data_IF_711289934277
#
_entry.id   IF_711289934277
#
_cell.length_a   1.000
_cell.length_b   1.000
_cell.length_c   1.000
_cell.angle_alpha   90.00
_cell.angle_beta   90.00
_cell.angle_gamma   90.00
#
_symmetry.space_group_name_H-M   'P 1'
#
loop_
_entity.id
_entity.type
_entity.pdbx_description
1 polymer ?
#
# COMPACT_ATOMS: atom_id res chain seq x y z
N UNK A 1 16.03 1.73 13.06
CA UNK A 1 15.76 2.01 12.09
C UNK A 1 14.25 1.92 11.30
N UNK A 2 13.39 3.36 10.62
CA UNK A 2 12.40 3.62 9.93
C UNK A 2 12.43 3.17 8.58
N UNK A 3 12.01 2.31 8.18
CA UNK A 3 11.76 1.82 6.55
C UNK A 3 12.44 3.43 5.75
N UNK A 4 11.75 4.39 5.39
CA UNK A 4 11.93 5.54 5.22
C UNK A 4 13.52 6.08 5.40
N UNK A 5 14.37 5.85 6.70
CA UNK A 5 15.90 6.02 7.02
C UNK A 5 16.60 5.16 6.24
N UNK A 6 15.89 4.10 6.41
CA UNK A 6 16.82 2.57 5.56
C UNK A 6 16.97 2.70 4.03
N UNK A 7 15.69 3.57 3.39
CA UNK A 7 15.80 3.43 2.04
C UNK A 7 16.66 4.66 2.20
N UNK A 8 16.87 5.63 2.32
CA UNK A 8 17.72 6.80 2.52
C UNK A 8 19.03 6.83 2.08
N UNK A 9 19.66 5.58 3.04
CA UNK A 9 21.05 5.34 3.52
C UNK A 9 21.11 4.09 2.65
N UNK A 10 20.41 3.71 2.06
CA UNK A 10 20.55 2.56 0.92
C UNK A 10 20.84 3.14 -0.62
N UNK A 11 19.88 4.24 -1.21
CA UNK A 11 19.84 5.14 -2.02
C UNK A 11 21.19 5.77 -1.94
N UNK A 12 21.97 6.36 -0.61
CA UNK A 12 22.81 6.97 -0.67
C UNK A 12 24.13 6.33 -1.27
N UNK A 13 24.21 5.21 -0.62
CA UNK A 13 25.31 3.88 -0.77
C UNK A 13 24.94 3.63 -2.42
N UNK A 14 24.27 3.45 -3.14
CA UNK A 14 24.00 2.94 -4.03
C UNK A 14 23.90 4.04 -5.23
N UNK A 15 24.31 5.44 -4.72
CA UNK A 15 24.85 6.73 -5.51
C UNK A 15 26.11 7.11 -5.33
N UNK A 16 27.07 6.34 -4.38
CA UNK A 16 28.43 6.10 -4.38
C UNK A 16 28.39 7.39 -3.22
N UNK A 17 27.79 7.28 -2.23
CA UNK A 17 27.67 9.11 -1.58
C UNK A 17 27.44 8.26 -0.09
N UNK A 18 28.47 8.39 1.07
CA UNK A 18 28.56 8.29 2.34
C UNK A 18 27.11 8.96 2.89
N UNK A 19 26.31 8.13 3.74
CA UNK A 19 25.10 8.71 3.90
C UNK A 19 25.57 9.51 4.97
N UNK A 20 26.84 9.25 5.91
CA UNK A 20 26.52 10.47 7.13
C UNK A 20 27.64 11.38 6.88
N UNK A 21 28.40 11.73 5.93
CA UNK A 21 28.92 12.79 5.64
C UNK A 21 28.54 13.46 4.21
N UNK A 22 27.93 13.15 3.31
CA UNK A 22 27.27 12.94 2.06
C UNK A 22 28.70 13.57 0.94
N UNK A 23 30.13 12.72 1.56
CA UNK A 23 31.03 12.59 0.94
C UNK A 23 31.00 11.72 -0.21
N UNK A 24 31.19 11.67 -1.77
CA UNK A 24 31.59 11.08 -2.53
C UNK A 24 32.55 10.04 -2.61
N UNK A 25 32.25 8.55 -2.51
CA UNK A 25 32.68 7.57 -2.33
C UNK A 25 33.94 7.53 -3.07
N UNK A 26 35.80 7.06 -3.05
CA UNK A 26 36.55 7.19 -4.21
C UNK A 26 36.07 5.46 -4.83
N UNK A 27 36.62 5.72 -6.18
CA UNK A 27 36.56 5.15 -7.15
C UNK A 27 36.74 3.38 -7.02
N UNK A 28 37.81 3.01 -5.89
CA UNK A 28 38.02 2.17 -5.33
C UNK A 28 37.20 1.74 -4.17
N UNK A 29 36.51 2.12 -3.73
CA UNK A 29 35.34 1.88 -2.68
C UNK A 29 34.65 0.77 -2.79
N UNK A 30 34.51 -0.37 -2.18
CA UNK A 30 33.65 -1.30 -1.85
C UNK A 30 32.38 -1.15 -2.86
N UNK A 31 31.59 0.05 -2.20
CA UNK A 31 30.64 0.64 -2.74
C UNK A 31 30.39 0.91 -4.08
N UNK A 32 31.62 1.82 -4.35
CA UNK A 32 31.80 1.81 -5.76
C UNK A 32 31.86 0.55 -6.91
N UNK A 33 32.08 -0.62 -6.45
CA UNK A 33 31.72 -1.69 -7.32
C UNK A 33 31.01 -1.72 -8.42
N UNK A 34 30.77 -2.62 -9.48
CA UNK A 34 29.61 -2.25 -10.27
C UNK A 34 28.34 -3.52 -9.36
N UNK A 35 28.76 -4.42 -9.13
CA UNK A 35 27.95 -5.62 -8.82
C UNK A 35 27.24 -5.32 -7.42
N UNK A 36 27.65 -4.27 -6.47
CA UNK A 36 27.55 -3.76 -5.36
C UNK A 36 26.80 -2.59 -5.46
N UNK A 37 26.98 -1.88 -6.43
CA UNK A 37 26.22 -0.43 -6.69
C UNK A 37 25.08 -1.15 -7.45
N UNK A 38 24.59 -2.18 -8.32
CA UNK A 38 23.68 -3.20 -8.56
C UNK A 38 22.64 -3.61 -7.67
N UNK A 39 23.51 -4.42 -6.92
CA UNK A 39 22.97 -4.95 -5.51
C UNK A 39 22.19 -3.93 -4.69
N UNK A 40 23.01 -2.72 -4.67
CA UNK A 40 22.27 -1.92 -3.20
C UNK A 40 20.85 -0.89 -4.18
N UNK A 41 21.02 -1.01 -5.91
CA UNK A 41 19.89 -0.35 -6.53
C UNK A 41 18.54 -1.46 -6.64
N UNK A 42 18.77 -2.39 -6.35
CA UNK A 42 17.71 -3.88 -6.55
C UNK A 42 17.44 -3.59 -4.38
N UNK A 43 18.03 -3.84 -3.84
CA UNK A 43 18.02 -3.34 -2.65
C UNK A 43 17.01 -1.91 -2.24
N UNK A 44 17.47 -1.28 -2.97
CA UNK A 44 16.57 0.20 -2.52
C UNK A 44 15.32 0.49 -3.63
N UNK A 45 15.00 -0.37 -4.70
CA UNK A 45 14.15 -0.28 -5.43
C UNK A 45 13.09 -1.37 -4.40
N UNK A 46 13.73 -2.55 -3.75
CA UNK A 46 12.50 -3.34 -3.15
C UNK A 46 11.87 -2.46 -2.00
N UNK A 47 13.03 -2.19 -1.43
CA UNK A 47 12.22 -0.93 0.13
C UNK A 47 11.50 0.23 -0.27
N UNK A 48 11.47 0.81 -1.34
CA UNK A 48 10.51 1.52 -2.10
C UNK A 48 9.19 0.57 -2.76
N UNK A 49 9.37 -0.53 -3.09
CA UNK A 49 8.00 -1.05 -3.10
C UNK A 49 7.39 -1.41 -2.39
N UNK A 50 8.08 -1.87 -0.58
CA UNK A 50 7.59 -2.31 0.47
C UNK A 50 6.81 -1.22 0.97
N UNK A 51 7.51 -0.02 1.00
CA UNK A 51 6.67 1.40 1.48
C UNK A 51 5.70 1.76 0.78
N UNK A 52 5.87 2.12 -0.56
CA UNK A 52 4.65 1.87 -1.41
C UNK A 52 3.18 0.93 -0.71
N UNK A 53 3.59 -0.49 -0.75
CA UNK A 53 2.69 -1.18 -0.27
C UNK A 53 1.80 -0.78 1.24
N UNK A 54 2.81 -0.77 2.12
CA UNK A 54 2.41 0.10 3.64
C UNK A 54 1.10 0.59 3.09
N UNK A 55 2.08 2.21 2.40
CA UNK A 55 1.11 3.30 2.01
C UNK A 55 -0.13 3.38 1.47
N UNK A 56 -0.30 2.12 0.56
CA UNK A 56 -1.30 1.84 -0.11
C UNK A 56 -2.88 0.54 1.05
N UNK A 57 -1.67 -0.10 1.80
CA UNK A 57 -2.80 -1.24 3.27
C UNK A 57 -2.45 0.38 3.85
N UNK A 58 -2.27 1.18 4.66
CA UNK A 58 -2.88 2.14 5.38
C UNK A 58 -3.77 2.81 4.94
N UNK A 59 -4.29 3.05 3.65
CA UNK A 59 -5.02 3.91 3.14
C UNK A 59 -6.34 3.28 3.01
N UNK A 60 -6.02 1.85 3.36
CA UNK A 60 -7.88 1.09 2.98
C UNK A 60 -8.63 0.98 4.43
N UNK A 61 -9.93 1.15 3.48
CA UNK A 61 -10.83 1.15 5.32
C UNK A 61 -10.48 -0.50 6.08
N UNK A 62 -10.87 0.37 6.92
CA UNK A 62 -10.92 -0.92 8.47
C UNK A 62 -11.31 -2.25 8.26
N UNK A 63 -12.29 -2.45 7.50
CA UNK A 63 -12.66 -3.68 7.22
C UNK A 63 -12.59 -4.36 5.97
N UNK A 64 -11.08 -3.91 5.51
CA UNK A 64 -10.90 -4.26 3.87
C UNK A 64 -10.27 -5.84 4.14
N UNK A 65 -10.95 -7.07 3.75
CA UNK A 65 -10.76 -7.99 3.89
C UNK A 65 -11.23 -9.34 5.01
N UNK A 66 -12.26 -8.47 5.95
CA UNK A 66 -13.08 -8.84 6.96
C UNK A 66 -14.20 -9.52 6.19
N UNK A 67 -14.76 -10.71 6.55
CA UNK A 67 -15.92 -11.45 6.46
C UNK A 67 -16.94 -10.75 6.64
N UNK A 68 -18.35 -10.61 6.06
CA UNK A 68 -19.19 -9.79 5.80
C UNK A 68 -20.13 -10.93 7.28
N UNK A 69 -20.83 -10.07 8.18
CA UNK A 69 -21.98 -10.39 9.12
C UNK A 69 -23.24 -10.25 8.44
N UNK A 70 -24.41 -11.26 8.69
CA UNK A 70 -25.70 -11.03 8.17
C UNK A 70 -26.39 -9.90 8.74
N UNK A 71 -25.54 -9.33 9.90
CA UNK A 71 -26.37 -7.89 10.37
C UNK A 71 -25.87 -7.11 9.59
N UNK A 72 -24.58 -7.00 9.11
CA UNK A 72 -23.76 -5.73 8.00
C UNK A 72 -24.93 -6.01 7.16
N UNK A 73 -25.07 -7.38 6.41
CA UNK A 73 -25.35 -7.51 5.10
C UNK A 73 -27.02 -6.66 4.92
N UNK A 74 -27.97 -7.16 6.20
CA UNK A 74 -29.22 -6.76 6.36
C UNK A 74 -28.73 -5.29 6.21
N UNK A 75 -28.33 -4.34 7.07
CA UNK A 75 -27.82 -2.95 7.38
C UNK A 75 -27.13 -2.60 5.55
N UNK A 76 -26.48 -2.95 5.28
CA UNK A 76 -26.20 -2.21 3.57
C UNK A 76 -27.01 -2.47 2.64
N UNK A 77 -28.24 -3.65 2.58
CA UNK A 77 -29.02 -3.98 1.61
C UNK A 77 -30.58 -2.85 2.27
N UNK A 78 -30.37 -2.97 2.94
CA UNK A 78 -31.58 -2.01 3.83
C UNK A 78 -31.45 -0.59 3.31
N UNK A 79 -29.78 0.40 3.72
CA UNK A 79 -28.98 1.43 2.79
C UNK A 79 -29.31 1.43 1.37
N UNK A 80 -29.14 0.43 0.82
CA UNK A 80 -29.11 0.29 -0.88
C UNK A 80 -30.50 0.29 -1.37
N UNK A 81 -31.54 -0.02 -0.75
CA UNK A 81 -33.12 -0.10 -1.11
C UNK A 81 -33.34 1.16 -0.92
N UNK A 82 -33.18 1.73 0.39
CA UNK A 82 -33.40 3.24 0.48
C UNK A 82 -32.69 4.33 -0.47
N UNK A 83 -31.92 3.98 -1.36
CA UNK A 83 -31.22 4.55 -2.13
C UNK A 83 -30.16 5.54 -1.68
N UNK A 84 -28.96 5.03 -0.68
CA UNK A 84 -28.51 6.05 -0.55
C UNK A 84 -26.84 5.39 -1.59
N UNK A 85 -26.22 6.12 -1.68
CA UNK A 85 -25.25 6.07 -2.95
C UNK A 85 -23.79 5.03 -2.49
N UNK A 86 -23.36 4.41 -3.24
CA UNK A 86 -22.10 3.45 -3.34
C UNK A 86 -21.16 3.59 -2.33
N UNK A 87 -20.60 5.03 -2.31
CA UNK A 87 -20.05 5.96 -1.81
C UNK A 87 -20.03 6.52 -0.04
N UNK A 88 -21.45 6.28 -0.12
CA UNK A 88 -21.56 6.51 1.36
C UNK A 88 -21.80 5.09 1.80
N UNK A 89 -22.59 3.93 1.09
CA UNK A 89 -22.09 2.11 1.76
C UNK A 89 -21.33 2.19 2.12
N UNK A 90 -19.90 2.35 1.29
CA UNK A 90 -18.63 1.92 1.42
C UNK A 90 -18.02 2.61 2.78
N UNK A 91 -18.26 4.28 2.93
CA UNK A 91 -18.13 4.76 3.87
C UNK A 91 -18.69 4.15 5.31
N UNK A 92 -20.00 4.10 5.21
CA UNK A 92 -20.90 3.56 6.28
C UNK A 92 -20.46 2.12 6.78
N UNK A 93 -19.94 1.29 6.18
CA UNK A 93 -19.50 -0.35 6.40
C UNK A 93 -17.92 0.00 6.47
N UNK A 94 -17.53 0.98 6.53
CA UNK A 94 -15.60 0.84 6.43
C UNK A 94 -15.09 -0.09 5.41
N UNK A 95 -15.55 -0.31 4.46
CA UNK A 95 -15.07 -1.43 3.54
C UNK A 95 -15.05 -0.66 1.98
N UNK A 96 -14.13 -0.92 0.95
CA UNK A 96 -13.70 -0.59 -0.20
C UNK A 96 -15.63 -0.72 -0.93
N UNK A 97 -15.73 0.20 -1.81
CA UNK A 97 -16.54 0.26 -3.09
C UNK A 97 -16.47 -0.49 -3.87
N UNK A 98 -15.49 -1.60 -3.99
CA UNK A 98 -15.27 -2.45 -4.58
C UNK A 98 -16.22 -4.12 -3.74
N UNK A 99 -16.02 -4.01 -2.99
CA UNK A 99 -16.56 -5.03 -1.60
C UNK A 99 -17.76 -4.95 -1.30
N UNK A 100 -18.46 -3.58 -1.57
CA UNK A 100 -19.70 -3.25 -1.45
C UNK A 100 -20.21 -3.79 -2.58
N UNK A 101 -19.81 -3.39 -4.02
CA UNK A 101 -20.46 -3.71 -5.19
C UNK A 101 -20.95 -4.93 -5.21
N UNK A 102 -19.74 -5.65 -5.16
CA UNK A 102 -19.58 -7.58 -4.73
C UNK A 102 -20.46 -7.90 -4.57
N UNK A 103 -21.30 -7.48 -3.33
CA UNK A 103 -21.76 -7.94 -1.71
C UNK A 103 -23.63 -7.67 -2.41
N UNK A 104 -23.63 -6.35 -2.82
CA UNK A 104 -24.52 -5.85 -3.87
C UNK A 104 -25.52 -6.96 -5.28
N UNK A 105 -24.02 -7.37 -5.59
CA UNK A 105 -24.29 -8.07 -6.82
C UNK A 105 -24.79 -9.57 -6.11
N UNK A 106 -24.03 -9.95 -5.39
CA UNK A 106 -24.57 -11.04 -4.82
C UNK A 106 -25.81 -11.52 -3.93
N UNK A 107 -26.29 -10.49 -3.76
CA UNK A 107 -27.62 -10.59 -3.49
C UNK A 107 -28.58 -9.99 -4.30
N UNK A 108 -28.27 -9.80 -5.71
CA UNK A 108 -28.83 -9.37 -6.95
C UNK A 108 -29.33 -7.91 -7.20
N UNK A 109 -28.97 -6.92 -6.55
CA UNK A 109 -29.43 -5.98 -5.84
C UNK A 109 -28.52 -4.33 -7.04
N UNK A 110 -27.34 -4.96 -7.67
CA UNK A 110 -27.13 -4.61 -9.00
C UNK A 110 -26.71 -5.55 -10.17
N UNK A 111 -26.78 -5.44 -11.07
CA UNK A 111 -25.86 -6.70 -12.22
C UNK A 111 -24.65 -6.38 -12.58
N UNK A 112 -24.08 -6.86 -13.15
CA UNK A 112 -22.73 -7.59 -13.26
C UNK A 112 -22.61 -6.13 -14.64
#
# INVERSE_FOLDING_TARGET
>A
MEQAQALAVVRSLANGVDPETGEVFPAESAYQRPLVVRALYEAASALERMERFERRKSQLPAKTGEPWTEEEDRKLLAAFDAGRALQELAAAHERTMAAVRARLLKYGRINA
#
